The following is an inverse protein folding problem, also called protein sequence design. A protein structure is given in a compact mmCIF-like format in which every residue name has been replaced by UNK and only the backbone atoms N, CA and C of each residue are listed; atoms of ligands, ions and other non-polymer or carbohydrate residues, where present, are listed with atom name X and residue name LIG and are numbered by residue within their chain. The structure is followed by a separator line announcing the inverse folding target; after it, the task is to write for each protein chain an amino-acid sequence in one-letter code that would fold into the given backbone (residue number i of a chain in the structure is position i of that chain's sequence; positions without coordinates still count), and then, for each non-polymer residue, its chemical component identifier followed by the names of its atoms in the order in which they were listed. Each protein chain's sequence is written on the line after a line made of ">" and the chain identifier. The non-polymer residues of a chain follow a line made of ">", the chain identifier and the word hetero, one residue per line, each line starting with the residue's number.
data_IF_824746015734
#
_entry.id   IF_824746015734
#
_cell.length_a   1.000
_cell.length_b   1.000
_cell.length_c   1.000
_cell.angle_alpha   90.00
_cell.angle_beta   90.00
_cell.angle_gamma   90.00
#
_symmetry.space_group_name_H-M   'P 1'
#
loop_
_entity.id
_entity.type
_entity.pdbx_description
1 polymer ?
#
# COMPACT_ATOMS: atom_id res chain seq x y z
N UNK A 1 -11.18 -27.03 9.32
CA UNK A 1 -9.95 -26.47 8.27
C UNK A 1 -10.83 -26.00 6.92
N UNK A 2 -11.10 -25.11 6.59
CA UNK A 2 -11.29 -24.32 5.74
C UNK A 2 -10.44 -24.89 3.96
N UNK A 3 -10.80 -25.97 3.40
CA UNK A 3 -9.78 -26.35 2.21
C UNK A 3 -10.28 -25.27 1.10
N UNK A 4 -9.34 -24.81 0.34
CA UNK A 4 -9.37 -23.69 -0.74
C UNK A 4 -8.58 -24.63 -2.10
N UNK A 5 -9.16 -24.30 -2.80
CA UNK A 5 -8.30 -24.81 -4.22
C UNK A 5 -7.00 -23.82 -4.42
N UNK A 6 -6.59 -24.20 -5.12
CA UNK A 6 -5.00 -23.76 -5.59
C UNK A 6 -5.35 -22.14 -6.29
N UNK A 7 -6.88 -22.59 -7.45
CA UNK A 7 -7.23 -21.18 -8.36
C UNK A 7 -7.72 -20.30 -7.02
N UNK A 8 -8.26 -20.39 -6.48
CA UNK A 8 -9.00 -19.41 -5.40
C UNK A 8 -7.73 -18.59 -4.42
N UNK A 9 -6.51 -19.91 -4.06
CA UNK A 9 -5.40 -18.84 -3.28
C UNK A 9 -5.03 -17.76 -4.43
N UNK A 10 -4.49 -18.67 -5.23
CA UNK A 10 -3.88 -17.60 -6.62
C UNK A 10 -5.19 -15.79 -6.82
N UNK A 11 -6.22 -16.28 -6.82
CA UNK A 11 -7.61 -15.14 -6.45
C UNK A 11 -7.42 -14.48 -5.51
N UNK A 12 -7.54 -14.96 -4.28
CA UNK A 12 -7.14 -14.13 -3.07
C UNK A 12 -5.67 -13.29 -2.98
N UNK A 13 -4.80 -14.15 -3.70
CA UNK A 13 -3.49 -12.81 -3.90
C UNK A 13 -3.24 -12.07 -5.06
N UNK A 14 -3.86 -12.17 -5.66
CA UNK A 14 -3.75 -11.04 -6.78
C UNK A 14 -4.87 -10.22 -6.37
N UNK A 15 -5.96 -10.22 -5.81
CA UNK A 15 -6.83 -9.13 -4.80
C UNK A 15 -6.18 -8.72 -4.59
N UNK A 16 -5.53 -8.65 -3.43
CA UNK A 16 -4.11 -7.95 -2.43
C UNK A 16 -3.25 -7.45 -3.78
N UNK A 17 -2.34 -8.16 -4.31
CA UNK A 17 -2.03 -7.34 -5.79
C UNK A 17 -2.11 -6.05 -5.70
N UNK A 18 -3.52 -6.21 -6.34
CA UNK A 18 -4.28 -4.70 -7.13
C UNK A 18 -4.36 -4.40 -5.98
N UNK A 19 -4.71 -4.26 -4.87
CA UNK A 19 -4.99 -3.50 -4.02
C UNK A 19 -3.64 -2.65 -3.62
N UNK A 20 -2.72 -3.02 -3.44
CA UNK A 20 -1.00 -2.69 -3.32
C UNK A 20 -0.70 -1.81 -4.16
N UNK A 21 -1.11 -2.32 -5.42
CA UNK A 21 -0.35 -1.54 -6.96
C UNK A 21 -1.58 -0.02 -6.70
N UNK A 22 -2.87 -0.03 -6.49
CA UNK A 22 -3.92 1.03 -5.89
C UNK A 22 -2.77 2.09 -5.24
N UNK A 23 -2.75 1.36 -4.04
CA UNK A 23 -1.76 1.97 -2.91
C UNK A 23 -0.74 2.50 -3.08
N UNK A 24 0.09 1.90 -4.17
CA UNK A 24 1.44 2.27 -4.40
C UNK A 24 1.00 3.75 -5.51
N UNK A 25 0.72 2.96 -6.11
CA UNK A 25 0.00 4.36 -6.78
C UNK A 25 -0.16 5.61 -6.33
N UNK A 26 -1.24 5.46 -5.60
CA UNK A 26 -1.55 6.88 -4.90
C UNK A 26 -0.99 7.55 -3.71
N UNK A 27 0.28 6.70 -3.50
CA UNK A 27 1.41 7.17 -2.64
C UNK A 27 2.33 7.56 -3.51
N UNK A 28 2.63 7.01 -4.77
CA UNK A 28 3.51 8.14 -5.76
C UNK A 28 3.33 9.25 -6.41
N UNK A 29 2.08 9.01 -6.92
CA UNK A 29 1.13 10.61 -7.08
C UNK A 29 1.68 11.60 -5.98
N UNK A 30 1.02 11.55 -4.57
CA UNK A 30 1.11 12.34 -3.70
C UNK A 30 2.52 12.57 -3.68
N UNK A 31 3.35 12.22 -3.29
CA UNK A 31 5.09 12.68 -3.64
C UNK A 31 5.08 13.14 -4.61
N UNK A 32 4.93 12.89 -6.10
CA UNK A 32 4.94 13.41 -6.61
C UNK A 32 4.27 15.14 -6.78
N UNK A 33 2.93 15.30 -6.47
CA UNK A 33 2.29 16.68 -6.21
C UNK A 33 3.43 17.05 -4.75
N UNK A 34 3.74 16.46 -3.83
CA UNK A 34 4.03 17.22 -3.08
C UNK A 34 5.17 17.39 -2.74
N UNK A 35 6.26 17.06 -3.38
CA UNK A 35 7.44 17.12 -3.51
C UNK A 35 8.31 17.13 -4.55
N UNK A 36 7.90 17.24 -5.99
CA UNK A 36 8.11 17.02 -7.15
C UNK A 36 8.18 18.66 -7.58
N UNK A 37 8.37 19.66 -6.86
CA UNK A 37 8.49 21.03 -6.98
C UNK A 37 7.56 21.80 -7.84
N UNK A 38 6.26 21.51 -8.16
CA UNK A 38 5.43 22.10 -9.29
C UNK A 38 4.69 22.84 -8.55
N UNK A 39 4.75 23.51 -8.02
CA UNK A 39 3.96 24.37 -7.29
C UNK A 39 3.35 25.68 -7.48
N UNK A 40 3.87 25.97 -8.56
CA UNK A 40 3.78 27.06 -9.41
C UNK A 40 2.07 26.37 -10.21
N UNK A 41 2.46 25.17 -11.14
CA UNK A 41 1.35 24.72 -11.85
C UNK A 41 0.31 24.28 -10.97
N UNK A 42 0.77 24.08 -9.34
CA UNK A 42 -0.36 23.83 -8.87
C UNK A 42 -1.70 25.06 -8.37
N UNK A 43 -0.47 26.30 -8.56
CA UNK A 43 -1.28 27.43 -8.00
C UNK A 43 -2.51 28.27 -8.69
N UNK A 44 -2.62 27.46 -10.01
CA UNK A 44 -3.22 27.75 -10.97
C UNK A 44 -5.07 27.10 -10.27
N UNK A 45 -5.18 26.16 -9.72
CA UNK A 45 -6.49 25.52 -9.00
C UNK A 45 -6.07 24.94 -7.42
N UNK A 46 -5.56 25.81 -6.68
CA UNK A 46 -5.83 25.01 -5.39
C UNK A 46 -6.24 24.88 -4.57
N UNK A 47 -7.33 24.81 -4.62
CA UNK A 47 -8.93 24.27 -4.10
C UNK A 47 -8.40 22.48 -4.97
N UNK A 48 -8.50 22.63 -5.89
CA UNK A 48 -8.41 21.11 -6.72
C UNK A 48 -7.40 20.57 -6.33
N UNK A 49 -6.13 20.93 -6.12
CA UNK A 49 -4.87 19.87 -5.78
C UNK A 49 -4.65 19.70 -4.25
N UNK A 50 -4.96 20.61 -3.50
CA UNK A 50 -5.82 20.38 -2.01
C UNK A 50 -6.89 19.88 -1.59
N UNK A 51 -7.52 18.67 -2.18
CA UNK A 51 -8.91 18.11 -2.22
C UNK A 51 -8.01 16.76 -2.88
N UNK A 52 -7.29 16.92 -4.23
CA UNK A 52 -6.65 15.84 -4.77
C UNK A 52 -5.28 15.02 -3.67
N UNK A 53 -4.39 15.83 -3.41
CA UNK A 53 -3.66 15.63 -2.42
C UNK A 53 -4.35 14.91 -0.99
N UNK A 54 -5.05 15.37 -0.38
CA UNK A 54 -5.52 15.20 0.61
C UNK A 54 -6.60 13.83 0.22
N UNK A 55 -6.73 13.36 -0.87
CA UNK A 55 -7.25 12.13 -1.48
C UNK A 55 -6.53 10.95 -1.40
N UNK A 56 -5.45 11.60 -2.02
CA UNK A 56 -4.36 10.25 -2.36
C UNK A 56 -3.72 9.73 -1.22
N UNK A 57 -3.42 10.74 -0.34
CA UNK A 57 -3.11 10.18 1.08
C UNK A 57 -3.86 9.01 1.69
N UNK A 58 -5.33 10.30 1.89
CA UNK A 58 -6.20 9.37 2.29
C UNK A 58 -6.38 7.71 2.36
N UNK A 59 -6.49 7.55 1.13
CA UNK A 59 -6.34 6.16 0.19
C UNK A 59 -5.39 5.38 0.58
N UNK A 60 -3.92 6.02 0.29
CA UNK A 60 -2.95 5.50 0.58
C UNK A 60 -2.78 4.72 2.09
N UNK A 61 -3.30 5.29 3.25
CA UNK A 61 -3.31 4.87 4.71
C UNK A 61 -4.15 4.10 4.57
N UNK A 62 -5.85 4.64 4.31
CA UNK A 62 -6.61 3.16 4.64
C UNK A 62 -6.45 1.87 3.91
N UNK A 63 -5.89 1.86 2.87
CA UNK A 63 -5.42 0.92 1.66
C UNK A 63 -4.61 0.26 2.56
N UNK A 64 -3.52 0.74 2.96
CA UNK A 64 -2.08 0.01 3.91
C UNK A 64 -2.78 -0.31 5.27
N UNK A 65 -3.95 0.26 5.84
CA UNK A 65 -4.86 -0.05 7.35
C UNK A 65 -5.44 -1.79 6.69
N UNK A 66 -6.03 -1.64 5.41
CA UNK A 66 -7.00 -2.43 4.96
C UNK A 66 -5.83 -3.72 5.16
N UNK A 67 -4.58 -3.66 3.97
CA UNK A 67 -3.62 -4.80 3.85
C UNK A 67 -3.24 -5.71 4.94
N UNK A 68 -3.07 -4.21 6.31
CA UNK A 68 -2.12 -4.95 7.59
C UNK A 68 -3.33 -5.04 8.84
N UNK A 69 -4.53 -5.00 8.39
CA UNK A 69 -5.87 -4.92 9.54
C UNK A 69 -5.51 -6.32 10.57
N UNK A 70 -5.46 -6.70 11.71
CA UNK A 70 -5.10 -8.06 12.01
C UNK A 70 -6.38 -8.65 11.82
N UNK A 71 -5.72 -10.36 11.92
CA UNK A 71 -6.82 -11.01 11.80
C UNK A 71 -8.38 -11.69 11.84
N UNK A 72 -8.82 -12.01 11.20
CA UNK A 72 -10.13 -11.68 11.46
C UNK A 72 -11.30 -10.81 11.11
N UNK A 73 -10.85 -9.58 11.11
CA UNK A 73 -11.55 -8.18 10.62
C UNK A 73 -12.19 -7.94 9.10
N UNK A 74 -10.94 -8.80 8.34
CA UNK A 74 -11.14 -8.51 7.15
C UNK A 74 -10.29 -9.66 6.28
N UNK A 75 -11.17 -10.47 5.59
CA UNK A 75 -10.91 -11.81 4.56
C UNK A 75 -9.58 -11.70 3.52
N UNK A 76 -9.72 -10.41 3.07
CA UNK A 76 -8.22 -10.10 2.23
C UNK A 76 -7.44 -8.86 2.72
N UNK A 77 -6.58 -9.09 4.16
CA UNK A 77 -5.78 -8.99 4.80
C UNK A 77 -4.01 -9.97 4.46
N UNK A 78 -3.09 -9.70 4.91
CA UNK A 78 -1.58 -9.97 4.51
C UNK A 78 -1.84 -11.58 6.12
N UNK A 79 -2.11 -11.21 7.12
CA UNK A 79 -2.56 -11.98 7.80
C UNK A 79 -3.05 -12.95 7.89
N UNK A 80 -4.74 -12.87 7.22
CA UNK A 80 -5.39 -13.79 6.70
C UNK A 80 -4.86 -14.77 6.20
N UNK A 81 -4.29 -14.13 4.66
CA UNK A 81 -4.09 -14.71 3.67
C UNK A 81 -3.06 -15.90 3.82
N UNK A 82 -1.73 -15.50 5.01
CA UNK A 82 -0.64 -15.94 5.17
C UNK A 82 -1.04 -17.21 6.07
N UNK A 83 -2.46 -17.19 6.75
CA UNK A 83 -3.32 -18.32 7.64
C UNK A 83 -3.63 -19.58 6.40
N UNK A 84 -4.16 -18.60 5.72
CA UNK A 84 -4.92 -19.60 5.01
C UNK A 84 -3.99 -19.97 4.16
N UNK A 85 -2.98 -19.52 3.73
CA UNK A 85 -2.06 -20.12 3.02
C UNK A 85 -0.86 -21.29 3.72
N UNK A 86 -0.76 -21.02 4.61
CA UNK A 86 -0.03 -22.01 6.07
C UNK A 86 -1.06 -23.13 5.90
N UNK A 87 -2.32 -22.98 5.97
CA UNK A 87 -3.59 -24.36 5.89
C UNK A 87 -3.36 -25.38 4.71
N UNK A 88 -2.93 -24.15 3.54
CA UNK A 88 -3.19 -25.20 2.20
C UNK A 88 -1.54 -25.44 1.45
N UNK A 89 -0.67 -25.61 2.87
CA UNK A 89 0.60 -25.49 2.17
C UNK A 89 1.10 -26.51 0.82
N UNK A 90 0.54 -27.79 0.80
CA UNK A 90 0.07 -28.37 -0.68
C UNK A 90 0.14 -27.78 -1.56
N UNK A 91 -0.51 -27.13 -1.71
CA UNK A 91 -0.37 -26.28 -3.06
C UNK A 91 0.82 -25.51 -3.66
N UNK A 92 1.67 -24.91 -2.73
CA UNK A 92 2.73 -24.58 -2.77
C UNK A 92 4.35 -25.45 -3.02
N UNK A 93 4.83 -25.77 -3.73
CA UNK A 93 5.79 -26.30 -4.45
C UNK A 93 6.11 -27.05 -6.07
N UNK A 94 4.92 -26.54 -6.64
CA UNK A 94 5.40 -26.82 -7.79
C UNK A 94 6.52 -26.66 -8.77
N UNK A 95 7.51 -25.91 -8.11
CA UNK A 95 8.47 -25.48 -8.25
C UNK A 95 9.84 -25.38 -8.35
N UNK A 96 9.99 -25.66 -6.44
CA UNK A 96 11.29 -25.69 -5.66
C UNK A 96 10.73 -26.32 -4.23
N UNK A 97 11.40 -27.16 -3.71
CA UNK A 97 11.73 -28.01 -2.08
C UNK A 97 10.29 -28.25 -1.82
N UNK A 98 10.68 -28.79 -0.50
CA UNK A 98 10.20 -29.91 0.61
C UNK A 98 9.51 -29.14 1.20
N UNK A 99 7.84 -29.05 1.81
CA UNK A 99 7.11 -28.23 2.19
C UNK A 99 7.75 -28.05 3.28
N UNK A 100 8.55 -28.55 4.06
CA UNK A 100 9.51 -27.68 4.91
C UNK A 100 9.46 -26.36 4.72
N UNK A 101 10.81 -25.84 3.15
CA UNK A 101 11.09 -24.82 2.93
C UNK A 101 9.94 -23.70 3.07
N UNK A 102 8.59 -24.07 2.31
CA UNK A 102 7.80 -23.06 2.40
C UNK A 102 6.96 -22.90 3.89
N UNK A 103 7.02 -23.60 4.78
CA UNK A 103 6.64 -23.16 5.89
C UNK A 103 7.35 -22.30 6.96
N UNK A 104 9.15 -22.51 6.13
CA UNK A 104 9.68 -21.54 6.71
C UNK A 104 9.97 -20.46 6.24
N UNK A 105 9.08 -20.27 5.14
CA UNK A 105 8.72 -18.89 3.81
C UNK A 105 7.79 -18.06 4.79
N UNK A 106 6.81 -19.12 5.06
CA UNK A 106 5.79 -18.25 5.76
C UNK A 106 6.15 -17.67 7.04
N UNK A 107 6.65 -18.48 7.64
CA UNK A 107 7.15 -17.80 9.27
C UNK A 107 8.09 -16.51 9.10
N UNK A 108 8.79 -16.73 8.13
CA UNK A 108 9.72 -15.93 7.54
C UNK A 108 8.64 -14.47 7.82
N UNK A 109 7.90 -14.40 6.58
CA UNK A 109 7.17 -13.60 6.63
C UNK A 109 6.33 -12.86 7.13
N UNK A 110 5.90 -14.08 8.62
CA UNK A 110 5.05 -13.36 9.68
C UNK A 110 6.43 -12.76 10.39
N UNK A 111 7.15 -12.86 10.47
CA UNK A 111 8.30 -12.04 11.01
C UNK A 111 8.56 -11.07 10.64
N UNK A 112 8.68 -10.89 9.30
CA UNK A 112 8.47 -9.32 9.08
C UNK A 112 7.45 -8.34 9.50
N UNK A 113 6.19 -9.16 9.26
CA UNK A 113 5.09 -8.29 9.69
C UNK A 113 5.05 -8.01 11.22
N UNK A 114 5.64 -9.04 12.03
CA UNK A 114 6.59 -8.89 13.49
C UNK A 114 7.18 -7.43 13.66
N UNK A 115 8.27 -7.34 12.55
CA UNK A 115 9.60 -6.55 12.90
C UNK A 115 9.32 -5.10 12.55
N UNK A 116 8.07 -4.69 12.25
CA UNK A 116 6.88 -3.29 11.40
C UNK A 116 5.77 -3.67 12.49
N UNK A 117 5.79 -4.41 13.41
CA UNK A 117 4.21 -3.97 14.35
C UNK A 117 3.52 -3.10 14.81
N UNK A 118 5.17 -1.75 15.42
CA UNK A 118 5.13 -0.68 15.68
C UNK A 118 4.73 0.37 14.66
N UNK A 119 5.15 0.59 13.69
CA UNK A 119 4.34 1.02 12.60
C UNK A 119 3.28 0.75 11.84
N UNK A 120 2.81 -0.67 11.97
CA UNK A 120 1.39 -0.74 11.87
C UNK A 120 0.42 -0.27 12.61
N UNK A 121 0.94 -0.40 14.17
CA UNK A 121 0.35 0.76 15.55
C UNK A 121 0.13 2.19 14.67
N UNK A 122 1.28 2.77 14.56
CA UNK A 122 0.79 4.47 14.81
C UNK A 122 0.26 4.28 13.06
N UNK A 123 0.75 3.61 11.93
CA UNK A 123 -0.20 3.29 10.86
C UNK A 123 -2.26 3.29 11.16
N UNK A 124 -2.65 2.56 12.12
CA UNK A 124 -3.68 2.37 12.28
C UNK A 124 -4.53 3.47 13.66
N UNK A 125 -3.10 3.88 14.11
CA UNK A 125 -3.53 5.58 14.88
C UNK A 125 -3.48 6.48 14.22
N UNK A 126 -3.20 6.32 12.95
CA UNK A 126 -3.24 7.62 11.83
C UNK A 126 -4.44 7.32 11.42
N UNK A 127 -4.77 6.37 10.72
CA UNK A 127 -6.50 6.32 10.18
C UNK A 127 -7.52 6.31 11.86
N UNK A 128 -7.13 6.27 12.41
CA UNK A 128 -8.51 6.17 13.85
C UNK A 128 -8.17 7.44 13.80
N UNK A 129 -7.46 8.58 14.12
CA UNK A 129 -7.65 9.97 14.79
C UNK A 129 -7.89 10.76 13.21
N UNK A 130 -7.77 10.61 11.80
CA UNK A 130 -8.05 11.12 10.87
C UNK A 130 -8.85 10.71 10.34
N UNK A 131 -10.28 9.55 10.88
CA UNK A 131 -11.76 9.44 10.47
C UNK A 131 -12.36 9.53 11.65
N UNK A 132 -11.79 9.24 13.09
CA UNK A 132 -12.95 9.34 13.97
C UNK A 132 -12.97 10.79 14.85
N UNK A 133 -12.07 11.88 14.23
CA UNK A 133 -11.86 12.79 14.71
C UNK A 133 -11.99 13.50 13.58
N UNK A 134 -13.03 14.95 13.49
CA UNK A 134 -12.86 16.11 12.29
C UNK A 134 -12.47 17.33 13.24
N UNK A 135 -11.45 16.63 13.65
CA UNK A 135 -10.29 17.55 14.66
C UNK A 135 -10.09 18.55 13.14
N UNK A 136 -9.54 19.89 13.31
CA UNK A 136 -9.17 20.62 12.57
C UNK A 136 -8.03 20.73 12.52
N UNK A 137 -6.91 20.02 13.09
CA UNK A 137 -5.64 20.27 13.26
C UNK A 137 -5.34 18.25 12.31
N UNK A 138 -5.92 17.47 12.36
CA UNK A 138 -5.72 16.45 11.15
C UNK A 138 -6.82 16.68 9.41
N UNK A 139 -7.14 17.72 9.75
CA UNK A 139 -7.05 18.32 8.65
C UNK A 139 -6.28 18.82 7.63
N UNK A 140 -5.28 19.14 8.17
CA UNK A 140 -4.45 20.50 7.61
C UNK A 140 -2.82 19.81 7.44
N UNK A 141 -2.69 18.52 7.64
CA UNK A 141 -1.34 17.93 6.76
C UNK A 141 -0.76 17.16 7.37
N UNK A 142 0.19 15.94 7.08
CA UNK A 142 0.97 15.34 7.64
C UNK A 142 1.75 16.16 8.60
N UNK A 143 2.17 17.17 8.74
CA UNK A 143 3.12 18.11 9.53
C UNK A 143 2.67 17.76 10.80
N UNK A 144 1.59 17.72 10.68
CA UNK A 144 0.88 17.89 12.56
C UNK A 144 1.11 16.38 13.07
N UNK A 145 0.94 15.39 11.82
CA UNK A 145 0.65 13.82 12.35
C UNK A 145 1.91 13.43 12.72
N UNK A 146 3.30 13.53 12.16
CA UNK A 146 4.33 13.36 11.77
C UNK A 146 5.32 13.90 13.85
N UNK A 147 4.10 14.57 14.18
CA UNK A 147 4.82 15.17 15.45
C UNK A 147 4.36 14.62 16.67
N UNK A 148 2.89 13.66 16.17
CA UNK A 148 1.84 12.71 16.88
C UNK A 148 2.23 11.50 17.23
N UNK A 149 3.27 11.14 15.67
CA UNK A 149 3.16 9.42 15.47
C UNK A 149 5.34 9.60 14.68
N UNK A 150 5.41 8.95 15.25
CA UNK A 150 6.87 8.60 14.09
C UNK A 150 6.61 8.13 12.84
N UNK A 151 5.36 8.66 12.53
CA UNK A 151 4.92 7.20 11.23
C UNK A 151 5.42 8.30 10.04
N UNK A 152 6.42 8.40 8.73
CA UNK A 152 6.84 8.87 8.18
C UNK A 152 6.29 8.52 6.79
N UNK A 153 6.57 9.32 5.90
CA UNK A 153 6.21 8.76 4.42
C UNK A 153 7.31 7.35 4.06
N UNK A 154 8.40 7.16 4.46
CA UNK A 154 9.29 6.11 4.56
C UNK A 154 8.68 4.73 5.13
N UNK A 155 7.82 5.14 6.62
CA UNK A 155 7.28 4.10 7.04
C UNK A 155 5.94 3.50 5.94
N UNK A 156 5.55 4.55 4.97
CA UNK A 156 4.10 4.27 4.21
C UNK A 156 5.25 3.61 3.00
N UNK A 157 5.97 3.89 2.32
CA UNK A 157 7.32 3.16 1.43
C UNK A 157 7.67 1.44 2.07
N UNK A 158 8.11 1.80 3.25
CA UNK A 158 8.57 0.18 3.54
C UNK A 158 7.43 -0.93 3.91
N UNK A 159 6.58 -0.32 4.14
CA UNK A 159 5.08 -0.95 4.56
C UNK A 159 4.63 -1.36 2.96
N UNK A 160 4.70 -0.76 2.27
CA UNK A 160 4.31 -1.21 0.81
C UNK A 160 5.11 -1.99 0.13
N UNK A 161 6.43 -1.63 0.29
CA UNK A 161 7.82 -3.03 -0.18
C UNK A 161 7.78 -4.02 0.62
N UNK A 162 7.14 -4.25 2.05
CA UNK A 162 7.00 -5.41 2.83
C UNK A 162 5.89 -6.18 2.12
N UNK A 163 4.42 -5.26 2.05
CA UNK A 163 3.15 -6.44 1.36
C UNK A 163 3.55 -6.57 -0.01
N UNK A 164 4.18 -6.23 -0.78
CA UNK A 164 4.63 -6.17 -1.80
C UNK A 164 5.36 -7.24 -2.35
N UNK A 165 6.46 -7.99 -1.20
CA UNK A 165 7.58 -8.69 -1.13
C UNK A 165 6.91 -9.90 -0.71
N UNK A 166 6.27 -10.23 0.32
CA UNK A 166 4.98 -11.07 0.79
C UNK A 166 4.49 -11.92 -0.48
N UNK A 167 3.37 -10.60 -1.54
CA UNK A 167 2.45 -11.53 -2.27
C UNK A 167 3.52 -11.76 -3.41
N UNK A 168 5.00 -10.83 -3.85
CA UNK A 168 5.24 -11.73 -5.02
C UNK A 168 5.92 -13.45 -4.35
N UNK A 169 6.29 -13.24 -3.30
CA UNK A 169 6.80 -15.04 -2.88
C UNK A 169 5.44 -15.63 -2.97
N UNK A 170 4.59 -15.23 -2.58
CA UNK A 170 3.81 -16.32 -2.64
C UNK A 170 2.61 -16.62 -4.06
N UNK A 171 2.13 -16.03 -4.70
CA UNK A 171 2.06 -15.68 -5.92
C UNK A 171 3.33 -16.43 -7.04
N UNK A 172 4.49 -16.08 -6.70
CA UNK A 172 5.46 -17.02 -7.25
C UNK A 172 5.60 -18.08 -6.79
N UNK A 173 5.17 -19.16 -5.61
CA UNK A 173 5.35 -20.49 -5.19
C UNK A 173 4.01 -20.94 -5.51
N UNK A 174 2.87 -20.21 -6.07
CA UNK A 174 1.80 -21.23 -6.31
C UNK A 174 2.03 -21.48 -7.77
N UNK A 175 2.68 -19.92 -8.67
CA UNK A 175 1.81 -20.17 -9.89
C UNK A 175 3.65 -20.56 -10.98
N UNK A 176 4.44 -20.83 -9.87
CA UNK A 176 5.86 -20.45 -10.69
C UNK A 176 6.05 -18.97 -11.50
N UNK A 177 5.18 -17.96 -11.45
CA UNK A 177 5.42 -17.15 -12.40
C UNK A 177 5.72 -15.61 -11.13
N UNK A 178 6.87 -15.14 -11.44
CA UNK A 178 7.06 -13.44 -10.98
C UNK A 178 6.38 -12.73 -11.06
N UNK A 179 5.65 -11.75 -10.42
CA UNK A 179 4.75 -10.71 -10.92
C UNK A 179 5.54 -9.37 -10.33
N UNK A 180 5.83 -8.43 -11.62
CA UNK A 180 5.99 -7.12 -11.35
C UNK A 180 4.81 -6.06 -10.43
N UNK A 181 5.60 -4.69 -9.72
CA UNK A 181 4.80 -3.57 -9.63
C UNK A 181 4.51 -3.05 -10.97
N UNK A 182 3.79 -3.09 -11.11
CA UNK A 182 3.80 -1.95 -12.47
C UNK A 182 2.48 -1.20 -12.43
N UNK A 183 3.17 0.43 -11.67
CA UNK A 183 2.43 1.39 -11.66
C UNK A 183 1.88 1.99 -12.71
N UNK A 184 0.80 1.94 -12.74
CA UNK A 184 -0.22 2.38 -14.09
C UNK A 184 -0.10 4.05 -13.66
N UNK A 185 0.74 4.12 -14.94
CA UNK A 185 0.41 6.04 -15.46
C UNK A 185 0.84 6.70 -14.51
N UNK A 186 1.97 6.35 -13.84
CA UNK A 186 2.41 7.28 -12.16
C UNK A 186 3.29 8.88 -13.35
N UNK A 187 3.73 8.70 -14.51
CA UNK A 187 4.17 10.02 -14.91
C UNK A 187 3.05 10.53 -15.65
N UNK A 188 1.79 9.98 -16.33
CA UNK A 188 0.83 11.45 -16.68
C UNK A 188 0.59 12.40 -16.10
N UNK A 189 0.63 12.35 -14.64
CA UNK A 189 0.88 13.49 -13.84
C UNK A 189 2.00 14.37 -14.08
N UNK A 190 2.71 14.28 -14.57
CA UNK A 190 4.31 15.10 -14.99
C UNK A 190 3.82 16.01 -15.97
N UNK A 191 3.03 15.28 -17.25
CA UNK A 191 2.77 15.53 -18.55
C UNK A 191 1.39 16.43 -18.37
N UNK A 192 0.23 16.55 -17.08
CA UNK A 192 -0.26 17.31 -16.77
C UNK A 192 0.07 18.56 -16.38
N UNK A 193 1.28 18.57 -15.74
CA UNK A 193 1.49 19.90 -14.67
C UNK A 193 2.52 20.16 -15.53
N UNK A 194 3.18 19.88 -16.40
CA UNK A 194 3.74 20.91 -17.64
C UNK A 194 3.09 21.73 -18.42
N UNK A 195 1.52 20.98 -18.63
CA UNK A 195 0.41 21.61 -20.15
C UNK A 195 0.10 22.72 -18.76
N UNK A 196 -0.45 22.58 -17.59
CA UNK A 196 -0.50 23.55 -16.80
C UNK A 196 0.38 24.74 -16.40
N UNK A 197 1.62 24.37 -16.34
CA UNK A 197 2.70 25.31 -16.11
C UNK A 197 2.85 26.39 -17.55
N UNK A 198 2.76 25.37 -18.59
CA UNK A 198 3.23 26.27 -19.76
C UNK A 198 1.89 27.48 -19.79
N UNK A 199 0.24 26.74 -19.72
CA UNK A 199 -0.52 27.71 -20.12
C UNK A 199 -0.93 28.86 -18.49
N UNK A 200 0.04 28.42 -17.36
CA UNK A 200 0.07 29.38 -16.52
C UNK A 200 1.18 30.88 -17.23
N UNK A 201 2.09 30.25 -17.91
CA UNK A 201 3.40 31.33 -17.85
C UNK A 201 3.21 32.17 -20.03
N UNK A 202 1.87 31.74 -20.27
CA UNK A 202 1.59 32.84 -21.47
C UNK A 202 0.59 33.53 -20.84
N UNK A 203 -0.08 33.46 -19.83
CA UNK A 203 -1.10 34.24 -18.91
C UNK A 203 -0.86 35.24 -18.68
N UNK A 204 0.51 35.90 -18.20
CA UNK A 204 0.91 36.55 -17.56
C UNK A 204 2.13 37.47 -17.96
#
# INVERSE_FOLDING_TARGET
>A
MTEHSKEELVGYWNALKDQVISVNASFEIYKVLGLGGHFDAMKAAPAFFTIVMRSLLNNTIIGLSKIYEKKGRSFGNLQNLLFISESNIFYYGLHSTTGSVISENIKKQNMNIIECEQMIKDLMHWRDKAFAHNDKAYLTGIEQLAKDTNFTLSSIRKLIEIAWSIIEANILALTGNKVDIKIPNGLDVNELLEILYDQSSMSG
#
